data_IF_530378512017
#
_entry.id   IF_530378512017
#
_cell.length_a   1.000
_cell.length_b   1.000
_cell.length_c   1.000
_cell.angle_alpha   90.00
_cell.angle_beta   90.00
_cell.angle_gamma   90.00
#
_symmetry.space_group_name_H-M   'P 1'
#
loop_
_entity.id
_entity.type
_entity.pdbx_description
1 polymer ?
#
# COMPACT_ATOMS: atom_id res chain seq x y z
N UNK A 1 27.14 56.58 11.46
CA UNK A 1 27.06 55.49 12.32
C UNK A 1 25.76 55.10 12.66
N UNK A 2 25.05 55.48 13.56
CA UNK A 2 23.71 55.50 13.87
C UNK A 2 22.82 54.67 12.86
N UNK A 3 22.79 55.20 11.48
CA UNK A 3 21.81 54.28 10.51
C UNK A 3 22.39 53.28 10.06
N UNK A 4 23.72 52.57 10.41
CA UNK A 4 24.45 51.27 9.97
C UNK A 4 23.98 50.28 11.27
N UNK A 5 23.93 50.83 12.34
CA UNK A 5 24.08 49.99 13.65
C UNK A 5 22.33 49.55 13.67
N UNK A 6 21.61 50.59 13.15
CA UNK A 6 20.04 50.28 12.74
C UNK A 6 19.63 49.11 11.40
N UNK A 7 20.09 49.43 10.70
CA UNK A 7 20.42 48.44 9.92
C UNK A 7 20.17 47.11 10.14
N UNK A 8 21.72 46.81 10.86
CA UNK A 8 22.29 45.54 11.82
C UNK A 8 21.29 45.23 12.51
N UNK A 9 20.60 45.97 13.30
CA UNK A 9 19.89 45.45 14.36
C UNK A 9 18.69 44.68 13.61
N UNK A 10 17.98 45.94 12.55
CA UNK A 10 16.69 45.72 11.95
C UNK A 10 16.78 44.01 10.92
N UNK A 11 18.51 43.27 10.44
CA UNK A 11 18.65 42.88 9.64
C UNK A 11 18.70 41.45 11.09
N UNK A 12 19.23 41.32 12.24
CA UNK A 12 19.08 40.33 13.00
C UNK A 12 17.83 40.25 13.56
N UNK A 13 16.70 41.29 13.83
CA UNK A 13 15.32 40.50 14.14
C UNK A 13 14.34 39.75 12.90
N UNK A 14 14.65 40.36 11.88
CA UNK A 14 14.16 39.96 10.37
C UNK A 14 14.56 37.93 10.11
N UNK A 15 15.69 37.96 11.04
CA UNK A 15 16.31 36.33 10.98
C UNK A 15 15.91 35.66 11.83
N UNK A 16 15.27 36.32 12.84
CA UNK A 16 14.53 35.34 13.96
C UNK A 16 12.90 35.39 13.42
N UNK A 17 12.47 35.71 12.40
CA UNK A 17 10.99 35.78 12.18
C UNK A 17 10.75 34.65 11.00
N UNK A 18 11.92 33.93 10.57
CA UNK A 18 12.36 32.53 9.77
C UNK A 18 12.46 31.91 10.01
N UNK A 19 11.32 31.43 11.32
CA UNK A 19 11.38 29.76 12.09
C UNK A 19 11.26 28.94 10.61
N UNK A 20 11.56 28.45 9.86
CA UNK A 20 11.65 27.57 9.39
C UNK A 20 10.74 26.59 9.83
N UNK A 21 9.35 25.87 8.88
CA UNK A 21 8.70 25.60 9.81
C UNK A 21 8.99 23.99 9.35
N UNK A 22 8.86 23.57 10.74
CA UNK A 22 10.29 22.37 11.39
C UNK A 22 8.96 20.90 10.58
N UNK A 23 9.61 20.39 9.45
CA UNK A 23 9.63 19.68 8.81
C UNK A 23 9.03 18.17 9.03
N UNK A 24 7.74 17.74 8.81
CA UNK A 24 7.47 16.74 9.69
C UNK A 24 6.69 15.59 8.89
N UNK A 25 6.66 14.64 9.00
CA UNK A 25 6.20 13.72 8.65
C UNK A 25 5.56 12.49 9.61
N UNK A 26 4.31 11.94 9.23
CA UNK A 26 3.26 10.85 10.37
C UNK A 26 4.53 9.57 9.86
N UNK A 27 4.75 8.63 11.11
CA UNK A 27 5.16 7.21 10.68
C UNK A 27 4.05 6.44 11.33
N UNK A 28 3.47 5.33 9.97
CA UNK A 28 2.39 4.13 10.84
C UNK A 28 3.87 2.88 10.00
N UNK A 29 3.55 1.84 11.11
CA UNK A 29 4.20 0.57 10.96
C UNK A 29 3.43 0.01 11.19
N UNK A 30 3.32 -1.13 9.85
CA UNK A 30 2.24 -2.06 9.65
C UNK A 30 2.66 -3.52 10.12
N UNK A 31 1.56 -4.20 10.79
CA UNK A 31 2.39 -5.97 10.82
C UNK A 31 0.73 -6.44 10.16
N UNK A 32 1.01 -7.11 9.34
CA UNK A 32 -0.36 -7.80 8.42
C UNK A 32 -0.28 -9.23 8.16
N UNK A 33 -1.39 -10.28 8.60
CA UNK A 33 -1.32 -11.20 8.28
C UNK A 33 -2.65 -11.65 7.34
N UNK A 34 -2.16 -12.58 6.21
CA UNK A 34 -3.60 -12.60 5.21
C UNK A 34 -3.53 -13.96 4.81
N UNK A 35 -4.78 -14.49 5.04
CA UNK A 35 -5.17 -15.85 4.54
C UNK A 35 -5.90 -15.67 3.10
N UNK A 36 -5.58 -15.98 1.77
CA UNK A 36 -6.56 -15.47 0.83
C UNK A 36 -6.68 -16.98 0.10
N UNK A 37 -8.04 -16.89 -0.30
CA UNK A 37 -8.68 -18.37 -0.90
C UNK A 37 -8.57 -17.79 -2.60
N UNK A 38 -7.78 -18.39 -3.04
CA UNK A 38 -7.47 -17.84 -4.78
C UNK A 38 -8.69 -18.75 -5.83
N UNK A 39 -9.28 -19.78 -4.71
CA UNK A 39 -10.75 -20.19 -5.85
C UNK A 39 -11.90 -19.14 -5.49
N UNK A 40 -11.90 -18.52 -4.57
CA UNK A 40 -13.14 -17.77 -4.56
C UNK A 40 -12.63 -15.97 -4.93
N UNK A 41 -11.74 -15.86 -4.88
CA UNK A 41 -10.85 -14.65 -5.12
C UNK A 41 -11.17 -13.47 -4.03
N UNK A 42 -11.00 -14.24 -2.66
CA UNK A 42 -11.04 -13.10 -1.47
C UNK A 42 -10.45 -13.76 -0.45
N UNK A 43 -9.74 -12.84 0.48
CA UNK A 43 -9.27 -13.00 1.54
C UNK A 43 -9.53 -12.45 2.83
N UNK A 44 -9.17 -12.91 3.96
CA UNK A 44 -8.79 -12.19 4.95
C UNK A 44 -8.13 -12.32 5.87
N UNK A 45 -8.13 -11.15 7.24
CA UNK A 45 -6.58 -11.00 8.12
C UNK A 45 -6.71 -10.37 8.93
N UNK A 46 -5.85 -9.95 9.45
CA UNK A 46 -5.59 -8.91 10.52
C UNK A 46 -4.36 -7.76 10.33
N UNK A 47 -4.22 -6.89 11.02
CA UNK A 47 -3.63 -6.19 10.91
C UNK A 47 -3.14 -5.41 12.84
N UNK A 48 -2.03 -5.22 12.87
CA UNK A 48 -1.84 -3.55 13.71
C UNK A 48 -0.93 -2.60 12.63
N UNK A 49 -1.49 -1.61 13.27
CA UNK A 49 -0.81 -0.71 13.02
C UNK A 49 -0.30 0.41 14.20
N UNK A 50 1.20 0.60 14.31
CA UNK A 50 1.59 1.37 15.20
C UNK A 50 1.99 2.79 14.64
N UNK A 51 1.13 3.88 14.71
CA UNK A 51 0.69 5.39 14.30
C UNK A 51 1.26 6.24 14.85
N UNK A 52 2.49 6.95 14.66
CA UNK A 52 3.17 8.55 15.56
C UNK A 52 2.75 9.33 15.30
N UNK A 53 2.28 10.30 15.87
CA UNK A 53 1.70 11.69 15.82
C UNK A 53 2.38 12.42 15.70
N UNK A 54 3.53 12.75 14.83
CA UNK A 54 5.09 13.64 14.29
C UNK A 54 4.43 15.24 14.49
N UNK A 55 3.14 15.46 13.98
CA UNK A 55 2.17 16.94 14.03
C UNK A 55 2.59 17.52 15.08
N UNK A 56 2.11 18.94 15.66
CA UNK A 56 1.75 20.19 16.30
C UNK A 56 0.43 19.84 16.96
N UNK A 57 -0.52 19.36 16.17
CA UNK A 57 -1.78 19.00 16.27
C UNK A 57 -2.29 17.25 17.43
N UNK A 58 -3.22 18.19 18.05
CA UNK A 58 -3.74 16.98 18.98
C UNK A 58 -4.51 16.22 18.13
N UNK A 59 -4.83 14.71 17.58
CA UNK A 59 -5.39 13.77 17.16
C UNK A 59 -6.76 13.11 17.59
N UNK A 60 -8.01 13.77 17.69
CA UNK A 60 -9.10 12.95 18.20
C UNK A 60 -9.64 12.11 17.55
N UNK A 61 -9.20 12.20 15.72
CA UNK A 61 -9.79 10.92 14.82
C UNK A 61 -8.54 10.79 14.06
N UNK A 62 -9.05 9.44 13.55
CA UNK A 62 -7.96 8.94 11.84
C UNK A 62 -8.64 8.61 10.69
N UNK A 63 -8.46 8.75 9.73
CA UNK A 63 -9.01 8.22 8.45
C UNK A 63 -8.21 6.71 8.31
N UNK A 64 -8.74 6.02 7.68
CA UNK A 64 -8.58 4.74 6.88
C UNK A 64 -9.25 4.93 5.61
N UNK A 65 -8.38 4.30 4.89
CA UNK A 65 -8.26 4.19 3.12
C UNK A 65 -9.13 2.85 3.30
N UNK A 66 -10.23 2.47 2.14
CA UNK A 66 -10.44 1.34 2.04
C UNK A 66 -10.64 1.05 0.87
N UNK A 67 -9.77 0.88 -0.33
CA UNK A 67 -9.48 1.68 -1.65
C UNK A 67 -10.33 0.49 -2.44
N UNK A 68 -10.21 -0.85 -2.23
CA UNK A 68 -11.02 -1.46 -2.82
C UNK A 68 -12.49 -1.44 -2.89
N UNK A 69 -13.14 -1.02 -2.28
CA UNK A 69 -14.60 -0.40 -1.88
C UNK A 69 -14.77 0.33 -3.27
N UNK A 70 -13.98 1.08 -3.74
CA UNK A 70 -13.87 1.87 -5.39
C UNK A 70 -14.53 1.22 -6.11
N UNK A 71 -14.21 -0.09 -6.38
CA UNK A 71 -14.37 -1.25 -7.27
C UNK A 71 -16.07 -2.01 -7.17
N UNK A 72 -16.55 -1.09 -6.92
CA UNK A 72 -18.34 -1.16 -6.28
C UNK A 72 -18.93 -0.56 -7.40
N UNK A 73 -20.28 -1.47 -7.92
CA UNK A 73 -21.33 -0.61 -8.38
C UNK A 73 -21.81 -0.14 -7.53
N UNK A 74 -21.71 1.78 -8.11
CA UNK A 74 -22.81 2.70 -7.53
C UNK A 74 -21.27 3.87 -6.17
N UNK A 75 -19.88 3.02 -6.11
CA UNK A 75 -18.72 3.64 -5.64
C UNK A 75 -18.69 5.08 -6.35
N UNK A 76 -18.30 6.38 -5.88
CA UNK A 76 -18.01 7.30 -6.41
C UNK A 76 -17.34 7.44 -7.47
N UNK A 77 -15.93 6.37 -7.62
CA UNK A 77 -15.35 6.38 -9.29
C UNK A 77 -15.96 5.60 -10.49
N UNK A 78 -17.23 4.73 -9.86
CA UNK A 78 -17.93 4.07 -10.79
C UNK A 78 -19.05 5.63 -11.75
N UNK A 79 -19.49 6.14 -10.62
CA UNK A 79 -20.37 7.61 -10.63
C UNK A 79 -19.42 8.53 -11.68
N UNK A 80 -18.30 8.70 -11.32
CA UNK A 80 -17.38 9.58 -11.72
C UNK A 80 -17.20 9.00 -13.52
N UNK A 81 -16.32 7.89 -13.46
CA UNK A 81 -16.31 7.01 -14.41
C UNK A 81 -17.35 7.17 -15.32
N UNK A 82 -18.87 7.10 -15.17
CA UNK A 82 -19.70 7.19 -15.95
C UNK A 82 -20.17 8.39 -16.88
N UNK A 83 -20.06 9.28 -15.59
CA UNK A 83 -20.32 10.65 -16.40
C UNK A 83 -19.32 11.63 -17.29
N UNK A 84 -18.57 10.95 -17.79
CA UNK A 84 -17.48 11.07 -18.64
C UNK A 84 -16.41 12.33 -18.73
N UNK A 85 -16.97 12.64 -16.87
CA UNK A 85 -15.48 14.08 -16.91
C UNK A 85 -14.00 13.91 -16.51
N UNK A 86 -13.71 12.94 -16.64
CA UNK A 86 -12.61 12.15 -17.02
C UNK A 86 -12.22 11.18 -17.39
N UNK A 87 -12.43 10.76 -18.77
CA UNK A 87 -12.12 9.84 -19.65
C UNK A 87 -10.84 9.41 -19.46
N UNK A 88 -10.57 8.53 -18.81
CA UNK A 88 -9.13 7.88 -18.00
C UNK A 88 -9.04 6.67 -18.74
N UNK A 89 -8.83 6.55 -20.14
CA UNK A 89 -7.87 5.89 -21.33
C UNK A 89 -7.79 4.38 -20.40
N UNK A 90 -7.26 4.72 -19.36
CA UNK A 90 -6.47 3.38 -18.84
C UNK A 90 -7.72 2.40 -18.17
N UNK A 91 -9.35 2.70 -17.78
CA UNK A 91 -9.57 1.82 -17.36
C UNK A 91 -10.49 1.02 -18.13
N UNK A 92 -10.09 0.43 -19.12
CA UNK A 92 -10.88 -1.13 -19.76
C UNK A 92 -11.85 -1.61 -19.14
N UNK A 93 -12.70 -1.25 -18.02
CA UNK A 93 -13.46 -1.97 -16.77
C UNK A 93 -14.52 -0.88 -17.49
N UNK A 94 -16.12 -0.85 -17.44
CA UNK A 94 -17.11 -0.12 -16.66
C UNK A 94 -17.25 -1.13 -15.46
N UNK A 95 -17.45 -0.14 -14.30
CA UNK A 95 -17.24 -0.33 -13.12
C UNK A 95 -18.93 -0.70 -12.46
N UNK A 96 -19.37 0.20 -13.63
CA UNK A 96 -20.76 0.24 -13.31
C UNK A 96 -22.01 -1.23 -13.78
N UNK A 97 -20.86 -2.08 -14.68
CA UNK A 97 -22.01 -2.96 -15.13
C UNK A 97 -20.86 -3.88 -14.34
N UNK A 98 -20.53 -4.28 -13.77
CA UNK A 98 -19.73 -5.30 -12.80
C UNK A 98 -21.16 -6.45 -12.12
N UNK A 99 -20.47 -7.27 -12.05
CA UNK A 99 -21.72 -8.72 -11.40
C UNK A 99 -21.05 -8.40 -9.93
N UNK A 100 -21.52 -9.02 -9.29
CA UNK A 100 -21.22 -8.98 -7.80
C UNK A 100 -19.97 -9.41 -7.54
N UNK A 101 -19.22 -10.91 -8.30
CA UNK A 101 -18.39 -11.54 -8.01
C UNK A 101 -17.40 -10.58 -8.96
N UNK A 102 -17.60 -9.93 -9.61
CA UNK A 102 -16.56 -9.40 -10.34
C UNK A 102 -16.11 -7.72 -9.57
N UNK A 103 -16.71 -7.60 -8.58
CA UNK A 103 -16.76 -5.98 -7.58
C UNK A 103 -15.62 -6.48 -6.64
N UNK A 104 -14.83 -5.41 -6.10
CA UNK A 104 -13.99 -5.69 -5.20
C UNK A 104 -14.06 -4.85 -3.72
N UNK A 105 -14.43 -5.36 -2.81
CA UNK A 105 -14.39 -4.53 -1.67
C UNK A 105 -13.50 -5.03 -0.18
N UNK A 106 -13.31 -3.90 0.60
CA UNK A 106 -13.06 -3.97 1.70
C UNK A 106 -13.42 -3.66 3.09
N UNK A 107 -13.49 -4.56 3.76
CA UNK A 107 -14.28 -4.48 4.92
C UNK A 107 -13.31 -4.46 6.02
N UNK A 108 -13.36 -3.75 7.47
CA UNK A 108 -13.06 -3.53 8.71
C UNK A 108 -13.76 -4.02 9.38
N UNK A 109 -13.16 -5.07 10.77
CA UNK A 109 -14.10 -5.63 12.25
C UNK A 109 -13.14 -5.39 13.25
N UNK A 110 -13.78 -5.39 14.46
CA UNK A 110 -12.75 -5.50 15.91
C UNK A 110 -11.78 -4.32 15.84
N UNK A 111 -12.24 -2.76 15.10
CA UNK A 111 -11.61 -2.37 15.18
C UNK A 111 -11.35 -1.57 16.69
N UNK A 112 -9.93 -1.43 17.09
CA UNK A 112 -9.30 -0.80 18.33
C UNK A 112 -8.03 -0.27 18.63
N UNK A 113 -8.30 0.94 19.32
CA UNK A 113 -7.17 1.77 20.00
C UNK A 113 -6.43 1.33 21.12
N UNK A 114 -5.58 1.08 20.57
CA UNK A 114 -4.67 0.59 22.55
C UNK A 114 -5.65 -0.52 23.16
N UNK A 115 -6.26 -1.44 22.38
CA UNK A 115 -6.98 -2.25 23.46
C UNK A 115 -8.55 -1.76 23.69
N UNK A 116 -9.31 -0.53 23.36
CA UNK A 116 -10.17 0.35 23.82
C UNK A 116 -11.10 0.03 22.54
N UNK A 117 -12.70 -0.27 22.21
CA UNK A 117 -13.10 -0.18 21.34
C UNK A 117 -13.10 1.54 21.20
N UNK A 118 -13.54 1.57 19.18
CA UNK A 118 -13.68 3.28 18.72
C UNK A 118 -14.87 3.17 18.20
N UNK A 119 -15.33 4.53 17.78
CA UNK A 119 -16.74 4.40 16.78
C UNK A 119 -16.41 4.27 15.47
N UNK A 120 -17.20 4.41 14.46
CA UNK A 120 -16.69 4.38 13.44
C UNK A 120 -17.54 4.61 11.97
N UNK A 121 -17.23 5.27 11.04
CA UNK A 121 -18.44 5.83 9.61
C UNK A 121 -17.77 5.71 8.66
N UNK A 122 -18.55 4.81 8.09
CA UNK A 122 -17.96 4.54 6.73
C UNK A 122 -18.52 5.08 5.47
N UNK A 123 -17.78 6.15 4.95
CA UNK A 123 -17.88 6.79 3.20
C UNK A 123 -17.73 6.22 2.65
N UNK A 124 -17.87 5.77 1.39
CA UNK A 124 -17.53 5.08 0.18
C UNK A 124 -15.93 4.47 0.61
N UNK A 125 -14.58 5.10 0.43
CA UNK A 125 -13.38 4.28 0.30
C UNK A 125 -12.72 4.91 1.85
N UNK A 126 -13.57 5.75 2.57
CA UNK A 126 -12.90 6.06 3.92
C UNK A 126 -13.60 6.29 4.97
N UNK A 127 -12.94 5.18 5.63
CA UNK A 127 -13.55 4.73 7.24
C UNK A 127 -12.33 5.75 8.06
N UNK A 128 -13.76 6.76 8.68
CA UNK A 128 -13.45 7.80 9.70
C UNK A 128 -13.67 6.81 11.11
N UNK A 129 -12.63 6.94 12.35
CA UNK A 129 -12.56 6.50 13.40
C UNK A 129 -12.10 7.49 14.21
N UNK A 130 -13.16 7.67 15.00
CA UNK A 130 -13.54 8.24 16.63
C UNK A 130 -12.23 7.64 17.28
N UNK A 131 -11.05 8.26 18.08
CA UNK A 131 -10.42 7.85 18.92
C UNK A 131 -10.89 7.71 20.33
N UNK A 132 -10.53 6.70 21.05
CA UNK A 132 -10.96 6.62 22.34
C UNK A 132 -9.89 7.55 23.21
N UNK A 133 -8.79 7.53 23.13
CA UNK A 133 -7.94 8.61 23.40
C UNK A 133 -7.56 9.41 22.58
N UNK A 134 -7.52 10.97 22.50
CA UNK A 134 -6.71 11.86 21.61
C UNK A 134 -5.88 11.08 21.71
N UNK A 135 -4.88 11.49 20.72
CA UNK A 135 -3.23 11.54 20.23
C UNK A 135 -2.35 12.93 20.77
N UNK A 136 -1.77 12.72 21.38
CA UNK A 136 -1.12 14.32 21.47
C UNK A 136 0.26 13.99 20.39
N UNK A 137 0.77 15.48 20.49
CA UNK A 137 1.52 15.63 19.67
C UNK A 137 3.24 14.70 19.93
N UNK A 138 4.19 14.03 18.94
CA UNK A 138 4.67 13.11 19.64
C UNK A 138 4.07 11.87 20.12
N UNK A 139 3.28 11.74 20.23
CA UNK A 139 2.93 10.34 20.89
C UNK A 139 2.14 9.40 19.86
N UNK A 140 2.61 7.71 20.18
CA UNK A 140 1.73 6.50 19.13
C UNK A 140 0.93 5.78 19.84
N UNK A 141 -0.35 5.62 19.19
CA UNK A 141 -0.56 4.62 19.26
C UNK A 141 -1.19 3.20 18.38
N UNK A 142 -2.07 2.26 19.15
CA UNK A 142 -1.77 0.93 18.30
C UNK A 142 -2.83 0.67 17.69
N UNK A 143 -3.40 0.50 16.77
CA UNK A 143 -4.51 0.35 16.26
C UNK A 143 -4.85 -0.99 15.88
N UNK A 144 -6.15 -1.91 16.17
CA UNK A 144 -5.88 -3.49 15.64
C UNK A 144 -6.67 -3.62 15.20
N UNK A 145 -7.18 -4.30 14.24
CA UNK A 145 -7.98 -4.71 13.35
C UNK A 145 -8.32 -6.16 12.66
N UNK A 146 -9.27 -6.64 12.16
CA UNK A 146 -9.36 -7.70 11.81
C UNK A 146 -10.24 -6.83 10.08
N UNK A 147 -9.72 -7.80 8.85
CA UNK A 147 -10.02 -7.50 7.96
C UNK A 147 -10.60 -8.30 6.91
N UNK A 148 -11.93 -8.35 5.82
CA UNK A 148 -11.87 -9.31 4.98
C UNK A 148 -12.20 -8.53 3.51
N UNK A 149 -11.84 -8.78 2.49
CA UNK A 149 -12.02 -8.45 1.13
C UNK A 149 -12.40 -9.60 -0.19
N UNK A 150 -12.99 -8.96 -0.96
CA UNK A 150 -12.86 -9.64 -2.57
C UNK A 150 -11.56 -9.06 -3.25
N UNK A 151 -11.18 -9.53 -3.91
CA UNK A 151 -10.47 -9.09 -5.19
C UNK A 151 -11.33 -9.08 -6.71
N UNK A 152 -11.14 -7.60 -6.98
CA UNK A 152 -12.15 -7.31 -7.91
C UNK A 152 -11.63 -8.01 -9.39
N UNK A 153 -12.03 -7.91 -10.47
CA UNK A 153 -11.51 -8.30 -11.77
C UNK A 153 -10.90 -7.11 -11.97
N UNK A 154 -9.77 -7.53 -12.71
CA UNK A 154 -8.49 -6.53 -12.99
C UNK A 154 -9.13 -4.86 -13.31
N UNK A 155 -8.40 -3.90 -12.55
CA UNK A 155 -9.11 -2.31 -12.83
C UNK A 155 -7.76 -1.64 -12.36
N UNK A 156 -7.01 -0.78 -13.52
CA UNK A 156 -6.03 -0.24 -13.32
C UNK A 156 -4.65 -1.06 -13.18
N UNK A 157 -4.46 -1.52 -11.92
CA UNK A 157 -2.81 -1.61 -11.39
C UNK A 157 -3.48 -2.77 -10.23
N UNK A 158 -4.68 -3.22 -9.98
CA UNK A 158 -4.73 -3.81 -8.86
C UNK A 158 -6.47 -4.89 -9.26
N UNK A 159 -6.44 -6.19 -8.89
CA UNK A 159 -7.57 -6.73 -9.29
C UNK A 159 -6.96 -8.45 -9.53
N UNK A 160 -7.54 -9.55 -10.39
CA UNK A 160 -7.31 -10.48 -10.61
C UNK A 160 -7.51 -10.79 -12.46
N UNK A 161 -7.48 -12.15 -12.63
CA UNK A 161 -7.34 -12.10 -14.24
C UNK A 161 -6.82 -11.36 -14.82
N UNK A 162 -5.65 -10.48 -14.67
CA UNK A 162 -5.14 -9.62 -15.85
C UNK A 162 -5.16 -9.76 -17.03
N UNK A 163 -5.36 -9.22 -18.33
CA UNK A 163 -5.48 -9.10 -19.37
C UNK A 163 -3.77 -9.92 -19.90
N UNK A 164 -2.78 -9.70 -19.11
CA UNK A 164 -1.31 -9.88 -18.58
C UNK A 164 -1.23 -11.34 -18.87
N UNK A 165 -2.32 -11.88 -17.85
CA UNK A 165 -2.87 -13.32 -17.82
C UNK A 165 -2.25 -13.48 -16.13
N UNK A 166 -1.90 -12.35 -15.63
CA UNK A 166 -1.64 -12.81 -13.97
C UNK A 166 -2.53 -12.66 -13.04
N UNK A 167 -2.79 -13.56 -12.23
CA UNK A 167 -4.13 -14.10 -11.32
C UNK A 167 -4.05 -13.16 -10.16
N UNK A 168 -3.33 -12.63 -9.77
CA UNK A 168 -3.34 -11.58 -8.65
C UNK A 168 -2.74 -10.35 -8.80
N UNK A 169 -3.09 -9.35 -8.30
CA UNK A 169 -1.92 -8.16 -8.69
C UNK A 169 -2.75 -7.08 -7.51
N UNK A 170 -2.25 -7.16 -6.65
CA UNK A 170 -2.92 -6.59 -5.00
C UNK A 170 -1.78 -5.61 -4.83
N UNK A 171 -2.30 -4.19 -5.51
CA UNK A 171 -2.05 -2.94 -4.84
C UNK A 171 -3.20 -2.43 -4.11
N UNK A 172 -2.98 -1.29 -2.82
CA UNK A 172 -4.23 -1.02 -2.32
C UNK A 172 -4.96 -2.06 -1.39
N UNK A 173 -4.84 -2.83 -1.20
CA UNK A 173 -5.46 -4.18 -0.95
C UNK A 173 -5.56 -4.59 0.75
N UNK A 174 -5.42 -3.51 1.72
CA UNK A 174 -5.25 -3.35 2.78
C UNK A 174 -5.67 -1.78 3.20
N UNK A 175 -6.51 -2.43 4.88
CA UNK A 175 -7.10 -0.89 5.62
C UNK A 175 -5.78 0.35 5.52
N UNK A 176 -5.50 1.24 5.03
CA UNK A 176 -4.16 2.07 5.00
C UNK A 176 -4.72 3.59 5.79
N UNK A 177 -3.93 3.25 6.59
CA UNK A 177 -4.15 4.95 7.73
C UNK A 177 -3.75 5.72 6.34
N UNK A 178 -4.83 7.33 6.62
CA UNK A 178 -4.69 8.30 5.72
C UNK A 178 -3.74 9.23 6.21
N UNK A 179 -2.66 9.88 5.32
CA UNK A 179 -1.69 10.88 5.64
C UNK A 179 -2.63 12.21 6.57
N UNK A 180 -1.90 12.31 7.09
CA UNK A 180 -2.46 13.87 7.88
C UNK A 180 -0.98 15.16 7.79
N UNK A 181 -0.32 15.74 6.91
CA UNK A 181 0.27 16.66 6.92
C UNK A 181 -0.44 18.45 7.10
N UNK A 182 0.41 19.26 6.65
CA UNK A 182 -0.21 20.73 7.18
C UNK A 182 -1.59 21.29 6.04
N UNK A 183 -1.86 20.67 5.33
CA UNK A 183 -3.26 20.77 5.13
C UNK A 183 -4.31 20.07 5.64
N UNK A 184 -3.85 19.12 6.64
CA UNK A 184 -5.23 18.30 7.67
C UNK A 184 -4.76 16.73 7.00
N UNK A 185 -6.10 16.09 7.18
CA UNK A 185 -6.25 14.76 6.80
C UNK A 185 -6.29 14.43 5.13
N UNK A 186 -5.98 13.87 4.41
CA UNK A 186 -6.04 13.51 3.38
C UNK A 186 -6.73 12.49 3.42
N UNK A 187 -8.47 12.75 3.14
CA UNK A 187 -9.67 11.82 2.97
C UNK A 187 -10.17 11.89 1.81
N UNK A 188 -9.92 12.63 0.65
CA UNK A 188 -10.97 12.18 -0.52
C UNK A 188 -10.98 11.12 -1.39
N UNK A 189 -12.50 10.78 -1.62
CA UNK A 189 -12.13 9.44 -1.92
C UNK A 189 -11.80 9.00 -3.06
N UNK A 190 -11.14 7.48 -3.33
CA UNK A 190 -10.86 7.21 -3.97
C UNK A 190 -11.55 7.00 -5.95
N UNK A 191 -11.10 7.72 -6.64
CA UNK A 191 -11.78 7.98 -7.80
C UNK A 191 -11.15 8.34 -8.91
N UNK A 192 -9.74 6.84 -8.62
CA UNK A 192 -8.49 7.15 -9.94
C UNK A 192 -7.58 7.89 -10.05
N UNK A 193 -7.25 8.67 -8.64
CA UNK A 193 -6.31 9.65 -8.78
C UNK A 193 -4.86 8.85 -8.21
N UNK A 194 -3.84 9.37 -8.02
CA UNK A 194 -3.36 9.31 -7.16
C UNK A 194 -2.86 8.87 -5.66
N UNK A 195 -2.29 7.95 -5.24
CA UNK A 195 -2.47 8.08 -3.56
C UNK A 195 -1.78 8.64 -2.90
N UNK A 196 -1.56 8.99 -1.77
CA UNK A 196 -0.85 9.55 -0.60
C UNK A 196 -0.13 9.06 0.60
N UNK A 197 0.72 8.37 1.05
CA UNK A 197 0.80 7.19 2.15
C UNK A 197 1.76 7.98 2.79
N UNK A 198 1.60 6.95 3.80
CA UNK A 198 2.39 7.47 5.35
C UNK A 198 4.13 6.53 4.99
N UNK A 199 5.27 7.07 5.25
CA UNK A 199 6.03 6.19 5.57
C UNK A 199 6.36 5.50 6.67
N UNK A 200 6.63 3.87 6.49
CA UNK A 200 6.51 3.06 7.98
C UNK A 200 7.26 1.86 7.09
N UNK A 201 7.08 0.97 8.44
CA UNK A 201 7.98 -0.47 8.23
C UNK A 201 7.58 -1.41 8.30
N UNK A 202 7.15 -2.61 6.93
CA UNK A 202 5.84 -3.47 6.61
C UNK A 202 6.59 -5.18 7.36
N UNK A 203 5.91 -5.46 7.79
CA UNK A 203 5.64 -7.27 8.51
C UNK A 203 4.76 -7.39 7.88
N UNK A 204 5.02 -8.45 6.61
CA UNK A 204 3.65 -8.66 6.19
C UNK A 204 3.35 -10.48 5.76
N UNK A 205 2.64 -11.22 6.35
CA UNK A 205 2.52 -12.63 6.40
C UNK A 205 1.76 -13.24 5.14
N UNK A 206 1.88 -13.38 3.80
CA UNK A 206 0.51 -13.70 3.09
C UNK A 206 0.68 -15.43 2.78
N UNK A 207 -0.18 -15.99 3.27
CA UNK A 207 -0.81 -17.46 3.13
C UNK A 207 -1.93 -17.45 2.06
N UNK A 208 -1.04 -18.38 1.01
CA UNK A 208 -2.02 -18.27 -0.34
C UNK A 208 -1.57 -20.09 -0.70
N UNK A 209 -2.47 -20.71 -1.78
CA UNK A 209 -2.19 -22.01 -1.49
C UNK A 209 -0.85 -22.51 -2.14
N UNK A 210 -0.21 -23.82 -2.36
CA UNK A 210 0.95 -23.49 -2.58
C UNK A 210 1.62 -23.75 -3.71
N UNK A 211 0.85 -23.80 -4.71
CA UNK A 211 1.54 -23.79 -6.16
C UNK A 211 1.52 -22.01 -6.60
N UNK A 212 1.06 -21.25 -5.98
CA UNK A 212 1.15 -19.86 -6.28
C UNK A 212 2.68 -19.44 -4.93
N UNK A 213 3.08 -18.37 -7.13
CA UNK A 213 4.52 -17.93 -6.45
C UNK A 213 4.07 -16.28 -5.67
N UNK A 214 4.59 -16.17 -4.78
CA UNK A 214 4.36 -14.37 -4.24
C UNK A 214 5.04 -13.78 -4.63
N UNK A 215 5.46 -12.64 -5.50
CA UNK A 215 6.56 -11.03 -5.74
C UNK A 215 5.86 -10.20 -4.82
N UNK A 216 6.65 -9.87 -3.96
CA UNK A 216 5.71 -8.68 -3.28
C UNK A 216 7.03 -7.31 -2.99
N UNK A 217 6.05 -6.39 -2.32
CA UNK A 217 7.83 -5.51 -1.86
C UNK A 217 8.53 -5.73 -0.45
N UNK A 218 9.51 -5.08 -0.64
CA UNK A 218 10.71 -5.90 0.26
C UNK A 218 11.34 -7.26 0.30
N UNK A 219 11.66 -7.59 1.23
CA UNK A 219 12.45 -8.86 1.40
C UNK A 219 11.95 -9.81 2.28
N UNK A 220 12.06 -10.77 1.28
CA UNK A 220 11.38 -12.37 1.56
C UNK A 220 12.43 -12.68 2.97
N UNK A 221 11.51 -13.02 3.92
CA UNK A 221 12.58 -13.72 5.29
C UNK A 221 12.40 -15.39 5.34
N UNK A 222 11.70 -15.86 4.82
CA UNK A 222 12.01 -17.37 4.82
C UNK A 222 11.31 -18.02 3.72
N UNK A 223 12.41 -18.88 3.21
CA UNK A 223 12.68 -19.81 2.15
C UNK A 223 12.68 -21.15 2.07
N UNK A 224 12.32 -22.10 1.82
CA UNK A 224 12.24 -23.89 2.15
C UNK A 224 13.85 -23.51 0.78
N UNK A 225 14.73 -24.15 1.37
CA UNK A 225 16.03 -24.07 0.55
C UNK A 225 16.20 -25.79 -0.11
N UNK A 226 14.80 -26.42 0.52
CA UNK A 226 14.84 -27.98 -0.27
C UNK A 226 14.58 -28.04 -1.54
N UNK A 227 13.72 -26.81 -2.23
CA UNK A 227 12.82 -27.08 -3.01
C UNK A 227 12.66 -25.57 -4.12
N UNK A 228 13.67 -24.85 -3.88
CA UNK A 228 13.36 -23.16 -5.08
C UNK A 228 12.44 -22.57 -4.94
N UNK A 229 11.30 -23.39 -4.26
CA UNK A 229 10.20 -22.74 -3.93
C UNK A 229 10.23 -22.11 -2.66
N UNK A 230 10.18 -20.45 -2.74
CA UNK A 230 10.08 -19.77 -1.79
C UNK A 230 8.84 -19.69 -0.88
N UNK A 231 9.24 -19.31 0.38
CA UNK A 231 8.01 -19.61 1.59
C UNK A 231 7.88 -21.25 1.87
N UNK A 232 7.50 -20.89 3.42
CA UNK A 232 7.25 -21.97 3.89
C UNK A 232 5.71 -23.11 4.23
N UNK A 233 6.33 -24.08 3.73
CA UNK A 233 4.64 -24.83 3.49
C UNK A 233 4.15 -25.06 4.84
N UNK A 234 2.13 -24.96 4.71
CA UNK A 234 1.87 -25.23 5.27
C UNK A 234 0.44 -25.85 4.97
N UNK A 235 0.19 -27.08 4.92
CA UNK A 235 -0.46 -28.28 4.82
C UNK A 235 -0.65 -28.25 3.21
N UNK A 236 -2.08 -27.22 2.51
CA UNK A 236 -2.62 -27.14 1.13
C UNK A 236 -2.08 -25.53 1.01
N UNK A 237 -1.59 -25.20 1.63
CA UNK A 237 -1.06 -23.28 1.48
C UNK A 237 0.55 -22.82 1.60
N UNK A 238 1.06 -22.06 1.45
CA UNK A 238 2.34 -21.75 1.69
C UNK A 238 2.21 -20.23 2.27
N UNK A 239 2.93 -19.80 2.98
CA UNK A 239 3.07 -18.92 4.13
C UNK A 239 4.60 -18.04 3.63
N UNK A 240 4.30 -16.79 3.06
CA UNK A 240 5.23 -16.23 2.50
C UNK A 240 5.19 -14.72 3.67
N UNK A 241 6.32 -14.78 3.83
CA UNK A 241 6.77 -13.29 4.74
C UNK A 241 7.79 -12.12 4.47
N UNK A 242 7.58 -11.06 4.19
CA UNK A 242 8.58 -9.94 4.23
C UNK A 242 8.50 -9.26 4.99
N UNK A 243 9.56 -8.69 4.71
CA UNK A 243 9.82 -7.33 5.79
C UNK A 243 10.40 -6.26 4.26
N UNK A 244 9.18 -4.87 4.71
CA UNK A 244 9.88 -3.35 3.56
C UNK A 244 9.52 -2.14 4.39
N UNK A 245 11.26 -2.34 5.13
CA UNK A 245 11.12 -1.20 5.96
C UNK A 245 11.18 0.06 4.91
N UNK A 246 11.22 1.27 5.75
CA UNK A 246 11.17 2.57 5.50
C UNK A 246 10.14 2.56 3.53
N UNK A 247 9.09 2.47 3.75
CA UNK A 247 8.05 2.82 2.72
C UNK A 247 7.05 3.14 2.39
N UNK A 248 6.47 3.82 2.02
CA UNK A 248 5.02 4.33 1.88
C UNK A 248 3.65 3.40 1.83
N UNK A 249 3.98 2.09 1.15
CA UNK A 249 2.97 1.08 0.05
C UNK A 249 3.47 -0.15 0.55
N UNK A 250 2.80 -1.07 0.23
CA UNK A 250 3.31 -2.86 0.08
C UNK A 250 2.13 -3.19 -0.66
N UNK A 251 2.50 -3.85 -1.92
CA UNK A 251 1.95 -4.38 -2.92
C UNK A 251 2.46 -5.48 -2.86
N UNK A 252 1.80 -6.48 -3.51
CA UNK A 252 2.16 -7.81 -4.10
C UNK A 252 1.61 -8.50 -5.08
N UNK A 253 2.03 -9.52 -6.13
CA UNK A 253 0.99 -10.01 -7.33
C UNK A 253 1.57 -11.51 -6.72
N UNK A 254 0.69 -12.69 -6.92
CA UNK A 254 0.61 -13.49 -7.30
C UNK A 254 0.46 -14.67 -8.29
N UNK A 255 0.93 -15.83 -8.82
CA UNK A 255 0.29 -16.49 -9.70
C UNK A 255 0.83 -17.68 -9.54
N UNK A 256 0.39 -18.70 -10.16
CA UNK A 256 0.81 -20.43 -9.86
C UNK A 256 2.23 -20.57 -11.44
N UNK A 257 2.19 -19.96 -12.64
CA UNK A 257 2.86 -20.36 -13.76
C UNK A 257 4.04 -18.83 -13.46
N UNK A 258 4.34 -18.20 -12.66
CA UNK A 258 5.45 -17.76 -12.37
C UNK A 258 6.71 -18.01 -12.58
N UNK A 259 7.44 -17.49 -13.35
CA UNK A 259 9.27 -17.56 -12.93
C UNK A 259 9.72 -17.02 -11.83
N UNK A 260 10.52 -17.23 -11.45
CA UNK A 260 11.80 -16.09 -10.84
C UNK A 260 12.82 -16.18 -11.04
N UNK A 261 13.62 -15.41 -11.37
CA UNK A 261 14.72 -15.36 -11.96
C UNK A 261 15.67 -14.18 -10.84
N UNK A 262 16.72 -13.89 -10.32
CA UNK A 262 17.54 -13.48 -9.83
C UNK A 262 18.49 -12.81 -10.59
N UNK A 263 18.75 -11.83 -10.63
CA UNK A 263 19.83 -11.18 -11.75
C UNK A 263 20.77 -10.44 -10.72
N UNK A 264 22.10 -10.34 -10.28
CA UNK A 264 22.88 -9.72 -9.41
C UNK A 264 23.17 -8.41 -10.23
N UNK A 265 22.44 -7.59 -9.74
CA UNK A 265 22.81 -5.42 -9.97
C UNK A 265 23.97 -4.61 -9.00
N UNK A 266 24.13 -3.70 -9.33
CA UNK A 266 25.17 -2.77 -9.33
C UNK A 266 25.03 -2.81 -7.49
N UNK A 267 26.42 -3.28 -7.15
CA UNK A 267 26.29 -2.79 -5.11
C UNK A 267 25.70 -4.08 -4.51
N UNK A 268 25.58 -5.31 -5.24
CA UNK A 268 25.18 -6.17 -4.44
C UNK A 268 23.79 -6.50 -4.57
N UNK A 269 23.11 -5.11 -4.66
CA UNK A 269 21.78 -5.52 -5.02
C UNK A 269 21.18 -7.00 -6.09
N UNK A 270 20.43 -7.74 -5.69
CA UNK A 270 19.45 -8.85 -5.90
C UNK A 270 18.12 -8.35 -7.10
N UNK A 271 18.44 -8.45 -7.96
CA UNK A 271 17.18 -7.93 -8.89
C UNK A 271 16.41 -9.03 -9.25
N UNK A 272 15.04 -9.25 -8.99
CA UNK A 272 14.06 -10.32 -8.67
C UNK A 272 13.23 -9.57 -9.84
N UNK A 273 12.96 -10.78 -10.61
CA UNK A 273 11.96 -11.04 -11.90
C UNK A 273 11.24 -11.91 -11.79
N UNK A 274 10.06 -11.47 -11.98
CA UNK A 274 8.79 -12.69 -11.81
C UNK A 274 8.03 -11.89 -13.32
N UNK A 275 7.48 -13.41 -13.86
CA UNK A 275 6.87 -13.15 -15.34
C UNK A 275 6.12 -14.77 -15.31
N UNK A 276 5.24 -14.56 -15.92
CA UNK A 276 4.52 -15.58 -16.96
C UNK A 276 5.71 -17.01 -17.50
N UNK A 277 5.38 -18.26 -17.51
CA UNK A 277 6.07 -19.10 -18.11
C UNK A 277 5.45 -19.42 -19.18
N UNK A 278 5.78 -18.19 -20.17
CA UNK A 278 5.24 -18.29 -21.48
C UNK A 278 6.24 -18.15 -22.16
N UNK A 279 6.63 -19.17 -23.14
CA UNK A 279 7.88 -19.43 -24.26
C UNK A 279 8.02 -17.83 -24.93
N UNK A 280 7.11 -17.54 -25.52
CA UNK A 280 7.08 -16.28 -26.18
C UNK A 280 7.49 -14.37 -25.67
N UNK A 281 7.51 -14.79 -24.21
CA UNK A 281 8.31 -13.53 -23.34
C UNK A 281 9.37 -13.87 -22.78
N UNK A 282 9.44 -15.35 -22.38
CA UNK A 282 10.50 -15.31 -21.32
C UNK A 282 12.34 -15.08 -21.76
N UNK A 283 12.39 -14.93 -23.07
CA UNK A 283 13.57 -14.25 -23.92
C UNK A 283 13.78 -12.77 -23.41
N UNK A 284 12.56 -12.38 -23.77
CA UNK A 284 12.66 -10.84 -23.76
C UNK A 284 12.73 -10.40 -22.19
N UNK A 285 12.20 -10.94 -21.41
CA UNK A 285 12.32 -10.70 -20.09
C UNK A 285 13.58 -11.05 -19.37
N UNK A 286 14.62 -12.12 -20.16
CA UNK A 286 15.52 -12.47 -19.74
C UNK A 286 16.98 -11.62 -20.58
N UNK A 287 16.69 -10.93 -21.71
CA UNK A 287 17.34 -9.47 -21.95
C UNK A 287 16.94 -8.50 -21.48
N UNK A 288 16.08 -7.97 -20.23
CA UNK A 288 15.61 -6.62 -19.79
C UNK A 288 16.30 -6.69 -18.65
N UNK A 289 16.96 -7.67 -17.59
CA UNK A 289 17.22 -7.99 -16.66
C UNK A 289 18.61 -7.41 -16.59
N UNK A 290 19.71 -7.49 -17.67
CA UNK A 290 21.35 -7.07 -17.67
C UNK A 290 20.56 -4.99 -18.03
N UNK A 291 19.44 -4.98 -18.76
CA UNK A 291 19.72 -3.69 -18.66
C UNK A 291 19.06 -3.11 -17.39
N UNK A 292 18.32 -3.28 -16.70
CA UNK A 292 17.98 -3.03 -15.64
C UNK A 292 19.02 -2.98 -14.53
N UNK A 293 19.58 -3.75 -14.61
CA UNK A 293 21.19 -3.51 -13.86
C UNK A 293 21.85 -1.84 -14.45
N UNK A 294 22.06 -1.89 -15.49
CA UNK A 294 22.67 -0.58 -15.73
C UNK A 294 21.73 0.59 -16.06
N UNK A 295 20.12 0.64 -15.58
CA UNK A 295 19.88 1.35 -15.49
C UNK A 295 19.55 2.06 -13.70
N UNK A 296 20.09 1.00 -13.46
CA UNK A 296 20.02 1.19 -11.67
C UNK A 296 21.43 1.65 -11.43
N UNK A 297 22.52 1.16 -12.01
CA UNK A 297 23.76 2.14 -11.85
C UNK A 297 23.81 3.42 -12.10
N UNK A 298 23.25 3.99 -13.48
CA UNK A 298 22.88 5.19 -14.02
C UNK A 298 22.09 6.18 -13.13
N UNK A 299 21.10 5.32 -12.28
CA UNK A 299 20.30 6.25 -11.04
C UNK A 299 21.27 6.53 -10.44
N UNK A 300 22.32 6.11 -9.60
CA UNK A 300 22.76 5.97 -8.76
C UNK A 300 24.07 7.05 -8.68
N UNK A 301 24.36 7.38 -9.40
CA UNK A 301 25.21 8.60 -9.76
C UNK A 301 24.54 9.74 -9.64
#
# INVERSE_FOLDING_TARGET
YMKNILVIVLCLFVNNLVQSQNYWQQNADYKISVDVNAKKNSYKGNQEILYKNNSRDTLNKIFIHLYFNAFKVGSDMAVRLKNGDDINTRFDVDISQLKPEEEGFLNVTNLKQDNLKVETYLSDTILEVILANPLEPGESSVFTMDFNGQVPVTIRRAGRDSPMGVKFSMAQWYPKISEYDYEGWNTAPYTGREFHGIWGDFDVTIKIDEDYIVAASGYLQESDPSNFKLGKKSGNKRIWKFLAPKVHDFTWAADPDYIHDVYEGPNGVKLNFYYKNDPKIIDKWKAVQPITAELMEFFNE
#
